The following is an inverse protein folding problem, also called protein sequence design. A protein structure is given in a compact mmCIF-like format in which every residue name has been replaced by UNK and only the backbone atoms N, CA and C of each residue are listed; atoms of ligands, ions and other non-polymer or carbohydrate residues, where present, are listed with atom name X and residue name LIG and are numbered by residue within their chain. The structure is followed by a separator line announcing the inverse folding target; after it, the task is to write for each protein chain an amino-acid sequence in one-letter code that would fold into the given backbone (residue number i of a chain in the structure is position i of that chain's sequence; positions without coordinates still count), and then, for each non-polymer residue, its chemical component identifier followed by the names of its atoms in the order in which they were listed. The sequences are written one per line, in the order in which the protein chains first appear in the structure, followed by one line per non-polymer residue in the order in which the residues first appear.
data_IF_101997561805
#
_entry.id   IF_101997561805
#
_cell.length_a   1.000
_cell.length_b   1.000
_cell.length_c   1.000
_cell.angle_alpha   90.00
_cell.angle_beta   90.00
_cell.angle_gamma   90.00
#
_symmetry.space_group_name_H-M   'P 1'
#
loop_
_entity.id
_entity.type
_entity.pdbx_description
1 polymer ?
#
# COMPACT_ATOMS: atom_id res chain seq x y z
N UNK A 1 -9.48 91.71 -25.69
CA UNK A 1 -9.01 91.98 -24.22
C UNK A 1 -10.24 91.00 -23.26
N UNK A 2 -10.14 89.79 -23.36
CA UNK A 2 -8.99 89.28 -22.83
C UNK A 2 -9.93 88.31 -21.48
N UNK A 3 -10.26 87.18 -21.25
CA UNK A 3 -10.09 86.52 -20.30
C UNK A 3 -11.91 85.55 -20.48
N UNK A 4 -11.63 84.44 -20.43
CA UNK A 4 -11.21 83.41 -19.65
C UNK A 4 -12.34 82.77 -19.18
N UNK A 5 -12.80 81.55 -19.80
CA UNK A 5 -13.76 80.80 -19.30
C UNK A 5 -12.92 79.36 -18.71
N UNK A 6 -13.41 79.44 -17.54
CA UNK A 6 -12.76 77.94 -16.68
C UNK A 6 -13.55 77.88 -15.74
N UNK A 7 -14.65 76.78 -15.87
CA UNK A 7 -15.44 76.29 -14.60
C UNK A 7 -16.59 75.13 -15.16
N UNK A 8 -16.28 74.94 -15.98
CA UNK A 8 -17.31 73.57 -15.94
C UNK A 8 -16.76 72.17 -16.43
N UNK A 9 -15.70 71.70 -15.89
CA UNK A 9 -15.13 70.88 -16.00
C UNK A 9 -14.91 70.02 -14.78
N UNK A 10 -15.42 70.22 -13.76
CA UNK A 10 -14.66 70.16 -12.16
C UNK A 10 -16.26 68.94 -11.70
N UNK A 11 -17.16 69.42 -12.24
CA UNK A 11 -18.69 68.61 -11.39
C UNK A 11 -18.91 67.05 -11.96
N UNK A 12 -18.62 66.59 -13.30
CA UNK A 12 -18.58 65.74 -14.23
C UNK A 12 -18.16 64.24 -13.36
N UNK A 13 -16.36 64.46 -13.47
CA UNK A 13 -15.70 63.86 -12.24
C UNK A 13 -16.25 62.98 -10.88
N UNK A 14 -16.84 64.04 -10.27
CA UNK A 14 -16.76 63.77 -8.88
C UNK A 14 -18.27 62.87 -8.77
N UNK A 15 -19.06 62.42 -9.45
CA UNK A 15 -20.06 61.97 -9.50
C UNK A 15 -19.92 59.96 -10.65
N UNK A 16 -19.00 60.10 -11.47
CA UNK A 16 -18.80 59.08 -12.14
C UNK A 16 -17.58 58.15 -10.85
N UNK A 17 -16.94 58.49 -10.19
CA UNK A 17 -15.82 58.28 -9.02
C UNK A 17 -16.97 57.26 -7.73
N UNK A 18 -17.92 57.92 -7.42
CA UNK A 18 -18.79 56.93 -6.48
C UNK A 18 -19.33 55.83 -7.06
N UNK A 19 -19.52 55.86 -8.14
CA UNK A 19 -20.38 54.50 -8.87
C UNK A 19 -19.35 53.13 -9.01
N UNK A 20 -18.09 53.21 -9.20
CA UNK A 20 -17.34 52.30 -8.90
C UNK A 20 -16.94 51.55 -8.00
N UNK A 21 -17.33 52.36 -6.83
CA UNK A 21 -16.76 52.10 -5.26
C UNK A 21 -17.91 51.08 -4.98
N UNK A 22 -18.97 50.99 -5.49
CA UNK A 22 -19.92 49.90 -5.04
C UNK A 22 -20.08 48.48 -5.56
N UNK A 23 -19.29 48.23 -6.40
CA UNK A 23 -19.13 46.41 -7.04
C UNK A 23 -18.07 45.70 -6.64
N UNK A 24 -17.35 46.12 -5.13
CA UNK A 24 -15.86 45.50 -4.52
C UNK A 24 -16.21 44.81 -3.83
N UNK A 25 -17.49 44.65 -3.07
CA UNK A 25 -17.94 44.14 -1.91
C UNK A 25 -18.89 42.92 -2.02
N UNK A 26 -18.90 42.81 -3.18
CA UNK A 26 -19.81 41.09 -3.28
C UNK A 26 -18.13 40.07 -2.81
N UNK A 27 -18.37 40.06 -1.41
CA UNK A 27 -17.35 39.22 -1.05
C UNK A 27 -17.77 37.80 -1.46
N UNK A 28 -16.79 37.03 -2.07
CA UNK A 28 -17.03 35.81 -2.38
C UNK A 28 -16.85 35.45 -1.22
N UNK A 29 -17.66 34.51 -0.45
CA UNK A 29 -17.46 33.26 0.54
C UNK A 29 -17.32 32.36 -0.77
N UNK A 30 -16.57 32.62 -0.83
CA UNK A 30 -16.35 30.77 -1.54
C UNK A 30 -16.50 29.91 -0.21
N UNK A 31 -17.70 29.28 0.29
CA UNK A 31 -17.92 28.09 0.87
C UNK A 31 -17.76 27.01 -0.87
N UNK A 32 -16.64 26.92 -0.70
CA UNK A 32 -16.14 25.69 -1.50
C UNK A 32 -17.06 24.81 -1.82
N UNK A 33 -17.69 24.98 -3.18
CA UNK A 33 -18.71 23.29 -3.34
C UNK A 33 -17.96 22.14 -2.85
N UNK A 34 -18.56 21.48 -2.02
CA UNK A 34 -17.43 20.15 -1.98
C UNK A 34 -17.08 19.38 -3.30
N UNK A 35 -15.70 19.19 -3.39
CA UNK A 35 -14.98 19.38 -4.18
C UNK A 35 -15.47 17.50 -4.62
N UNK A 36 -16.04 17.49 -5.97
CA UNK A 36 -16.33 16.14 -6.25
C UNK A 36 -15.43 15.31 -6.94
N UNK A 37 -14.27 15.42 -6.22
CA UNK A 37 -12.84 14.92 -6.18
C UNK A 37 -12.58 13.78 -4.65
N UNK A 38 -12.52 12.10 -5.05
CA UNK A 38 -12.22 11.74 -4.00
C UNK A 38 -10.66 11.07 -3.93
N UNK A 39 -10.49 11.60 -2.70
CA UNK A 39 -8.62 11.18 -3.04
C UNK A 39 -8.80 9.50 -2.38
N UNK A 40 -8.26 9.00 -3.10
CA UNK A 40 -7.86 7.33 -2.68
C UNK A 40 -6.67 6.97 -2.21
N UNK A 41 -5.76 7.00 -1.04
CA UNK A 41 -4.43 6.64 -1.31
C UNK A 41 -4.65 4.95 -0.73
N UNK A 42 -3.72 4.38 -1.41
CA UNK A 42 -3.93 2.96 -1.66
C UNK A 42 -2.72 2.13 -1.32
N UNK A 43 -2.51 0.67 -1.25
CA UNK A 43 -1.52 -0.67 -1.37
C UNK A 43 -1.36 -0.50 -2.85
N UNK A 44 -0.37 -0.42 -3.10
CA UNK A 44 0.45 -0.83 -4.99
C UNK A 44 -0.56 -1.88 -5.41
N UNK A 45 -0.70 -3.21 -4.62
CA UNK A 45 -1.01 -4.20 -5.06
C UNK A 45 -3.08 -3.70 -5.53
N UNK A 46 -3.26 -2.92 -5.12
CA UNK A 46 -4.82 -2.29 -5.21
C UNK A 46 -4.93 -1.41 -6.63
N UNK A 47 -3.76 -1.13 -7.17
CA UNK A 47 -3.89 -0.41 -8.26
C UNK A 47 -4.77 -0.33 -9.43
N UNK A 48 -4.06 -1.60 -10.01
CA UNK A 48 -4.93 -2.16 -10.78
C UNK A 48 -6.67 -2.48 -10.75
N UNK A 49 -6.90 -2.87 -9.52
CA UNK A 49 -8.43 -3.46 -9.25
C UNK A 49 -8.79 -1.99 -8.66
N UNK A 50 -8.35 -1.13 -8.39
CA UNK A 50 -9.12 0.10 -8.04
C UNK A 50 -9.14 1.07 -9.40
N UNK A 51 -8.46 0.94 -10.30
CA UNK A 51 -8.34 1.46 -11.11
C UNK A 51 -9.81 1.53 -12.28
N UNK A 52 -10.08 0.26 -12.11
CA UNK A 52 -11.12 -0.69 -13.15
C UNK A 52 -12.50 -0.07 -11.97
N UNK A 53 -12.28 -0.28 -10.62
CA UNK A 53 -13.80 0.70 -9.97
C UNK A 53 -13.78 1.95 -10.05
N UNK A 54 -12.38 2.97 -10.32
CA UNK A 54 -12.59 4.35 -10.33
C UNK A 54 -13.68 4.61 -11.62
N UNK A 55 -13.22 3.70 -13.10
CA UNK A 55 -14.22 4.08 -14.10
C UNK A 55 -15.35 3.43 -13.90
N UNK A 56 -15.66 2.10 -13.22
CA UNK A 56 -17.48 1.91 -12.90
C UNK A 56 -17.63 3.04 -12.07
N UNK A 57 -17.36 3.29 -10.93
CA UNK A 57 -17.24 4.65 -10.42
C UNK A 57 -18.05 5.59 -10.91
N UNK A 58 -17.17 6.34 -11.52
CA UNK A 58 -17.25 7.89 -11.86
C UNK A 58 -18.72 7.35 -13.26
N UNK A 59 -18.60 6.53 -14.19
CA UNK A 59 -19.66 6.05 -14.70
C UNK A 59 -21.02 6.27 -14.32
N UNK A 60 -21.04 5.36 -12.88
CA UNK A 60 -22.13 5.66 -12.16
C UNK A 60 -22.60 6.86 -11.30
N UNK A 61 -21.63 7.73 -11.09
CA UNK A 61 -21.65 9.37 -10.81
C UNK A 61 -21.11 10.18 -10.95
N UNK A 62 -21.81 10.84 -11.94
CA UNK A 62 -21.24 12.16 -12.75
C UNK A 62 -21.14 13.28 -12.47
N UNK A 63 -19.71 13.67 -12.46
CA UNK A 63 -19.41 14.68 -12.28
C UNK A 63 -18.47 14.28 -10.92
N UNK A 64 -18.31 13.04 -10.64
CA UNK A 64 -17.23 12.45 -9.77
C UNK A 64 -15.81 12.49 -10.37
N UNK A 65 -14.47 12.87 -9.50
CA UNK A 65 -13.64 12.21 -10.14
C UNK A 65 -12.60 11.51 -8.88
N UNK A 66 -12.66 10.59 -9.33
CA UNK A 66 -11.74 9.25 -8.05
C UNK A 66 -9.93 9.51 -8.57
N UNK A 67 -9.28 9.75 -7.58
CA UNK A 67 -7.69 10.12 -7.44
C UNK A 67 -6.74 9.06 -6.91
N UNK A 68 -6.85 7.93 -8.11
CA UNK A 68 -6.08 6.73 -6.67
C UNK A 68 -4.43 7.03 -6.84
N UNK A 69 -3.69 6.92 -5.51
CA UNK A 69 -2.22 6.99 -5.53
C UNK A 69 -1.83 5.83 -4.79
N UNK A 70 -0.74 5.35 -5.11
CA UNK A 70 -0.13 3.73 -5.05
C UNK A 70 0.36 4.10 -4.31
N UNK A 71 1.09 3.14 -2.98
CA UNK A 71 2.43 3.34 -2.37
C UNK A 71 2.65 1.96 -1.42
N UNK A 72 3.39 1.62 -0.98
CA UNK A 72 3.95 0.55 0.30
C UNK A 72 2.78 0.74 1.24
N UNK A 73 2.02 -0.84 2.21
CA UNK A 73 0.97 0.03 2.98
C UNK A 73 1.03 0.69 4.22
N UNK A 74 2.59 0.69 5.03
CA UNK A 74 3.34 1.85 5.61
C UNK A 74 3.00 3.12 5.48
N UNK A 75 3.56 3.40 4.03
CA UNK A 75 3.96 4.54 3.18
C UNK A 75 2.47 5.57 3.14
N UNK A 76 1.14 4.36 2.64
CA UNK A 76 -0.15 4.74 2.65
C UNK A 76 -0.44 5.67 3.69
N UNK A 77 -0.61 4.61 4.85
CA UNK A 77 -0.78 5.40 6.13
C UNK A 77 0.14 6.95 6.74
N UNK A 78 1.17 6.55 5.97
CA UNK A 78 2.06 7.97 6.72
C UNK A 78 1.99 9.15 6.03
N UNK A 79 1.59 9.04 5.08
CA UNK A 79 1.13 9.91 4.06
C UNK A 79 -0.01 10.88 4.74
N UNK A 80 -0.66 10.12 5.79
CA UNK A 80 -1.60 10.80 6.28
C UNK A 80 -1.54 11.03 7.66
N UNK A 81 -0.70 10.34 8.06
CA UNK A 81 -0.47 10.73 9.95
C UNK A 81 0.96 11.44 9.92
N UNK A 82 1.79 10.88 9.05
CA UNK A 82 2.79 11.52 9.22
C UNK A 82 3.41 12.79 8.41
N UNK A 83 2.98 13.19 7.13
CA UNK A 83 2.70 14.21 5.91
C UNK A 83 1.67 14.81 5.98
N UNK A 84 0.52 14.67 6.90
CA UNK A 84 -0.91 14.82 7.26
C UNK A 84 -1.66 15.55 5.46
N UNK A 85 -1.13 15.34 5.13
CA UNK A 85 -2.06 14.82 3.30
C UNK A 85 -3.50 14.41 3.87
N UNK A 86 -4.34 15.27 3.28
CA UNK A 86 -6.05 14.83 3.08
C UNK A 86 -5.70 13.76 2.22
N UNK A 87 -6.99 12.63 2.53
CA UNK A 87 -7.48 11.14 1.67
C UNK A 87 -9.03 11.29 2.43
N UNK A 88 -10.03 11.04 1.43
CA UNK A 88 -10.88 10.47 1.27
C UNK A 88 -11.20 8.94 1.93
N UNK A 89 -10.22 7.93 1.30
CA UNK A 89 -10.09 6.77 1.44
C UNK A 89 -8.75 6.25 1.47
N UNK A 90 -8.13 5.46 2.84
CA UNK A 90 -7.21 4.73 2.92
C UNK A 90 -7.11 2.88 2.51
N UNK A 91 -6.38 2.44 1.82
CA UNK A 91 -7.10 1.53 1.32
C UNK A 91 -5.02 0.39 1.77
N UNK A 92 -4.97 -0.78 2.71
CA UNK A 92 -4.06 -1.51 2.67
C UNK A 92 -4.09 -2.60 2.75
N UNK A 93 -3.06 -3.25 2.35
CA UNK A 93 -2.58 -5.13 2.21
C UNK A 93 -2.53 -5.51 3.93
N UNK A 94 -2.88 -4.68 4.81
CA UNK A 94 -2.57 -5.33 6.35
C UNK A 94 -3.52 -4.47 6.89
N UNK A 95 -4.62 -4.89 7.32
CA UNK A 95 -5.68 -4.82 8.43
C UNK A 95 -5.41 -4.22 9.70
N UNK A 96 -4.10 -5.03 9.88
CA UNK A 96 -3.36 -4.10 11.27
C UNK A 96 -2.75 -3.18 11.71
N UNK A 97 -2.54 -2.28 10.30
CA UNK A 97 -1.93 -1.71 10.22
C UNK A 97 -2.58 -0.08 10.62
N UNK A 98 -3.87 -0.11 10.37
CA UNK A 98 -5.06 0.76 10.49
C UNK A 98 -4.94 0.98 12.27
N UNK A 99 -5.59 0.06 13.24
CA UNK A 99 -5.66 -0.03 14.44
C UNK A 99 -4.09 0.54 15.16
N UNK A 100 -3.20 -0.14 14.58
CA UNK A 100 -1.92 0.09 15.25
C UNK A 100 -0.95 1.65 14.80
N UNK A 101 -1.18 2.37 13.41
CA UNK A 101 -0.87 3.53 13.24
C UNK A 101 -1.78 4.62 13.44
N UNK A 102 -2.95 4.37 13.50
CA UNK A 102 -4.08 5.17 13.31
C UNK A 102 -5.25 5.55 14.01
N UNK A 103 -5.30 4.41 15.45
CA UNK A 103 -6.17 4.90 16.19
C UNK A 103 -5.34 5.40 17.59
N UNK A 104 -4.82 6.76 17.23
CA UNK A 104 -4.27 7.97 17.65
C UNK A 104 -4.49 8.88 17.61
N UNK A 105 -4.45 10.33 18.24
CA UNK A 105 -5.01 11.53 18.17
C UNK A 105 -4.31 12.10 16.90
N UNK A 106 -4.89 12.96 15.89
CA UNK A 106 -4.44 13.32 15.07
C UNK A 106 -3.90 14.62 15.74
N UNK A 107 -2.80 15.29 15.12
CA UNK A 107 -1.89 16.47 15.86
C UNK A 107 -2.98 17.84 15.88
N UNK A 108 -2.75 18.31 17.22
CA UNK A 108 -3.57 19.32 17.86
C UNK A 108 -5.11 18.91 18.03
N UNK A 109 -5.58 17.70 17.79
CA UNK A 109 -6.69 17.15 17.83
C UNK A 109 -7.17 16.24 19.42
N UNK A 110 -7.74 16.04 19.86
CA UNK A 110 -7.94 14.88 20.65
C UNK A 110 -9.20 13.59 19.91
N UNK A 111 -9.17 13.34 18.70
CA UNK A 111 -9.71 13.16 17.90
C UNK A 111 -8.30 12.25 17.20
N UNK A 112 -9.08 11.05 16.79
CA UNK A 112 -8.04 9.69 16.57
C UNK A 112 -8.22 10.22 14.65
N UNK A 113 -7.10 9.51 13.93
CA UNK A 113 -7.21 9.60 12.92
C UNK A 113 -8.00 8.69 12.07
N UNK A 114 -8.69 7.73 12.48
CA UNK A 114 -9.75 6.56 12.36
C UNK A 114 -9.44 5.73 13.80
N UNK A 115 -11.36 5.47 14.04
CA UNK A 115 -11.45 4.60 15.14
C UNK A 115 -12.38 3.06 14.48
N UNK A 116 -12.35 2.96 13.17
CA UNK A 116 -12.16 1.79 12.80
C UNK A 116 -12.18 1.31 11.67
N UNK A 117 -12.32 0.73 11.15
CA UNK A 117 -11.95 -0.68 9.42
C UNK A 117 -12.47 -1.29 8.89
N UNK A 118 -12.84 -1.42 7.96
CA UNK A 118 -13.66 -2.38 6.88
C UNK A 118 -12.66 -3.49 5.93
N UNK A 119 -12.39 -4.83 6.87
CA UNK A 119 -11.79 -5.63 5.91
C UNK A 119 -12.46 -5.79 4.47
N UNK A 120 -11.83 -6.18 3.33
CA UNK A 120 -12.26 -6.03 2.29
C UNK A 120 -11.96 -7.40 1.36
N UNK A 121 -11.23 -7.88 1.43
CA UNK A 121 -10.34 -8.84 1.08
C UNK A 121 -9.29 -9.64 1.36
N UNK A 122 -8.66 -10.75 1.03
CA UNK A 122 -7.61 -11.47 1.15
C UNK A 122 -6.60 -11.53 0.11
N UNK A 123 -5.49 -12.26 0.64
CA UNK A 123 -4.83 -12.64 -0.87
C UNK A 123 -3.65 -13.64 -0.28
N UNK A 124 -3.14 -14.30 -0.79
CA UNK A 124 -1.91 -15.16 -0.76
C UNK A 124 -0.36 -14.86 -1.20
N UNK A 125 0.38 -14.98 -0.94
CA UNK A 125 2.11 -14.59 -1.19
C UNK A 125 2.12 -15.89 -2.30
N UNK A 126 2.75 -15.42 -3.71
CA UNK A 126 3.93 -16.47 -4.25
C UNK A 126 5.49 -15.99 -5.11
N UNK A 127 5.61 -16.81 -5.90
CA UNK A 127 6.90 -16.82 -6.24
C UNK A 127 6.70 -16.37 -8.04
N UNK A 128 6.25 -15.06 -7.81
CA UNK A 128 6.63 -14.21 -9.87
C UNK A 128 7.60 -14.45 -10.61
N UNK A 129 7.54 -14.74 -11.56
CA UNK A 129 8.58 -15.03 -12.94
C UNK A 129 8.23 -14.49 -13.80
N UNK A 130 9.05 -15.00 -15.01
CA UNK A 130 9.16 -14.23 -16.68
C UNK A 130 9.81 -15.94 -17.02
N UNK A 131 9.49 -15.50 -18.38
CA UNK A 131 10.29 -16.56 -19.42
C UNK A 131 11.87 -15.74 -19.45
N UNK A 132 11.99 -14.29 -18.95
CA UNK A 132 13.62 -13.86 -19.04
C UNK A 132 14.04 -14.89 -17.47
N UNK A 133 13.52 -15.18 -16.22
CA UNK A 133 13.78 -15.66 -15.46
C UNK A 133 15.25 -16.88 -15.33
N UNK A 134 15.70 -16.72 -15.13
CA UNK A 134 17.25 -17.82 -14.62
C UNK A 134 16.38 -18.94 -14.45
N UNK A 135 16.76 -20.22 -14.57
CA UNK A 135 15.94 -21.54 -14.83
C UNK A 135 14.04 -21.37 -14.43
N UNK A 136 13.93 -20.70 -15.27
CA UNK A 136 12.15 -20.12 -15.49
C UNK A 136 11.79 -22.22 -16.31
N UNK A 137 12.25 -22.50 -16.69
CA UNK A 137 11.54 -23.92 -17.17
C UNK A 137 12.07 -25.09 -16.47
N UNK A 138 12.86 -24.75 -15.00
CA UNK A 138 13.27 -25.60 -14.20
C UNK A 138 12.26 -25.68 -12.83
N UNK A 139 11.87 -24.52 -12.46
CA UNK A 139 11.22 -24.18 -11.68
C UNK A 139 9.71 -24.39 -11.05
N UNK A 140 9.58 -25.36 -9.95
CA UNK A 140 8.40 -25.89 -9.51
C UNK A 140 8.09 -25.59 -8.15
N UNK A 141 6.60 -25.78 -7.57
CA UNK A 141 6.54 -25.82 -6.10
C UNK A 141 7.05 -26.48 -5.34
N UNK A 142 7.35 -27.71 -5.79
CA UNK A 142 9.01 -28.59 -4.68
C UNK A 142 10.15 -28.11 -4.71
N UNK A 143 10.74 -27.33 -5.75
CA UNK A 143 12.06 -26.90 -5.95
C UNK A 143 12.60 -25.33 -6.13
N UNK A 144 11.42 -24.19 -5.87
CA UNK A 144 11.53 -23.27 -6.24
C UNK A 144 12.27 -22.02 -4.98
N UNK A 145 12.63 -22.92 -3.95
CA UNK A 145 13.52 -22.73 -2.57
C UNK A 145 15.11 -22.97 -2.75
N UNK A 146 15.06 -24.02 -3.61
CA UNK A 146 16.58 -24.42 -4.06
C UNK A 146 16.69 -23.79 -5.26
N UNK A 147 15.96 -22.93 -5.83
CA UNK A 147 16.52 -22.31 -7.59
C UNK A 147 16.75 -20.81 -7.07
N UNK A 148 15.99 -20.33 -5.79
CA UNK A 148 16.15 -18.86 -5.59
C UNK A 148 17.19 -18.95 -4.65
N UNK A 149 17.88 -19.97 -3.97
CA UNK A 149 19.15 -20.30 -3.42
C UNK A 149 20.19 -20.34 -4.30
N UNK A 150 20.33 -20.56 -5.53
CA UNK A 150 21.32 -20.43 -6.31
C UNK A 150 22.14 -19.25 -6.62
N UNK A 151 23.33 -19.17 -6.89
CA UNK A 151 23.94 -17.74 -6.44
C UNK A 151 24.01 -16.67 -7.55
N UNK A 152 23.14 -17.43 -8.61
CA UNK A 152 23.17 -16.46 -9.59
C UNK A 152 21.51 -15.93 -10.06
N UNK A 153 20.70 -16.40 -9.04
CA UNK A 153 19.61 -16.06 -9.35
C UNK A 153 19.36 -15.22 -8.40
N UNK A 154 18.89 -13.45 -9.27
CA UNK A 154 18.30 -12.76 -8.21
C UNK A 154 16.93 -12.58 -7.52
N UNK A 155 16.71 -12.39 -6.39
CA UNK A 155 15.74 -12.26 -5.56
C UNK A 155 15.09 -10.68 -5.61
N UNK A 156 13.81 -10.78 -5.80
CA UNK A 156 13.23 -8.92 -5.20
C UNK A 156 12.39 -9.43 -4.57
N UNK A 157 11.92 -8.72 -3.25
CA UNK A 157 11.02 -8.12 -2.12
C UNK A 157 10.74 -6.87 -2.27
N UNK A 158 9.77 -6.30 -1.61
CA UNK A 158 9.50 -4.73 -1.37
C UNK A 158 10.31 -4.57 -0.11
N UNK A 159 10.67 -3.37 0.46
CA UNK A 159 11.19 -2.38 1.68
C UNK A 159 10.31 -2.91 3.05
N UNK A 160 10.54 -4.08 3.70
CA UNK A 160 9.74 -3.92 5.04
C UNK A 160 9.44 -3.16 5.91
N UNK A 161 10.32 -1.82 5.78
CA UNK A 161 10.04 -0.52 6.13
C UNK A 161 8.67 0.51 5.98
N UNK A 162 8.41 -0.35 4.92
CA UNK A 162 7.11 0.51 3.88
C UNK A 162 6.44 0.17 3.28
N UNK A 163 6.15 -1.46 3.26
CA UNK A 163 5.22 -2.43 2.27
C UNK A 163 5.01 -3.46 3.41
N UNK A 164 3.73 -3.62 3.10
CA UNK A 164 3.33 -5.19 3.51
C UNK A 164 4.31 -6.44 3.17
N UNK A 165 3.81 -6.69 1.89
CA UNK A 165 5.21 -7.55 1.07
C UNK A 165 6.26 -7.77 1.21
N UNK A 166 6.95 -6.67 1.44
CA UNK A 166 8.16 -6.91 2.04
C UNK A 166 8.27 -7.50 3.08
N UNK A 167 7.94 -7.30 4.57
CA UNK A 167 7.85 -7.72 5.82
C UNK A 167 6.87 -9.67 5.72
N UNK A 168 6.27 -9.87 5.03
CA UNK A 168 5.73 -11.07 4.42
C UNK A 168 5.86 -11.83 3.58
N UNK A 169 7.16 -10.88 3.06
CA UNK A 169 8.41 -11.93 1.79
C UNK A 169 9.37 -12.42 2.93
N UNK A 170 9.74 -11.84 3.55
CA UNK A 170 10.45 -12.42 4.86
C UNK A 170 9.63 -13.74 6.05
N UNK A 171 8.63 -13.68 6.05
CA UNK A 171 8.01 -14.44 6.68
C UNK A 171 7.96 -15.47 6.13
N UNK A 172 7.20 -15.65 4.71
CA UNK A 172 6.94 -16.40 3.79
C UNK A 172 9.10 -17.61 3.65
N UNK A 173 9.80 -16.51 3.60
CA UNK A 173 11.01 -17.18 3.45
C UNK A 173 11.87 -18.42 4.85
N UNK A 174 10.80 -17.28 5.97
CA UNK A 174 11.38 -17.89 7.62
C UNK A 174 10.33 -19.06 7.55
N UNK A 175 9.35 -18.97 7.19
CA UNK A 175 8.33 -20.45 7.42
C UNK A 175 8.93 -21.46 6.60
N UNK A 176 9.14 -21.30 5.21
CA UNK A 176 9.81 -22.20 4.30
C UNK A 176 11.04 -23.01 5.10
N UNK A 177 11.72 -22.67 5.96
CA UNK A 177 13.09 -23.31 6.20
C UNK A 177 12.48 -24.66 6.96
N UNK A 178 11.41 -24.40 7.78
CA UNK A 178 10.48 -25.78 8.42
C UNK A 178 10.02 -26.30 7.17
N UNK A 179 9.31 -25.86 6.53
CA UNK A 179 8.11 -26.60 5.24
C UNK A 179 9.25 -27.47 4.46
N UNK A 180 10.38 -27.15 4.22
CA UNK A 180 11.20 -28.01 3.19
C UNK A 180 12.46 -27.98 3.99
N UNK A 181 12.58 -28.20 4.86
CA UNK A 181 13.33 -29.26 6.02
C UNK A 181 14.94 -28.69 5.74
N UNK A 182 15.05 -27.17 5.50
CA UNK A 182 16.62 -26.60 4.64
C UNK A 182 16.36 -25.14 6.00
N UNK A 183 17.24 -25.11 7.09
CA UNK A 183 17.37 -24.40 7.95
C UNK A 183 18.43 -23.24 7.83
N UNK A 184 18.95 -23.10 6.26
CA UNK A 184 19.78 -22.32 5.86
C UNK A 184 19.27 -21.63 4.81
N UNK A 185 17.93 -21.78 4.82
CA UNK A 185 17.45 -21.24 3.12
C UNK A 185 17.23 -19.66 3.54
N UNK A 186 16.91 -19.41 4.75
CA UNK A 186 16.97 -17.59 5.26
C UNK A 186 17.76 -16.63 4.81
N UNK A 187 19.27 -17.84 5.47
CA UNK A 187 20.47 -17.31 5.67
C UNK A 187 21.29 -17.11 4.49
N UNK A 188 20.94 -17.96 3.24
CA UNK A 188 20.97 -18.60 1.95
C UNK A 188 20.38 -17.32 1.18
N UNK A 189 19.40 -16.88 0.89
CA UNK A 189 18.67 -15.73 0.23
C UNK A 189 18.75 -14.36 0.64
N UNK A 190 18.50 -14.43 2.15
CA UNK A 190 19.04 -12.73 2.92
C UNK A 190 20.03 -12.22 3.43
N UNK A 191 19.91 -13.09 4.71
CA UNK A 191 20.89 -12.33 5.49
C UNK A 191 22.31 -12.15 5.17
N UNK A 192 22.87 -13.24 4.44
CA UNK A 192 24.22 -13.09 3.54
C UNK A 192 24.67 -11.97 2.49
N UNK A 193 23.48 -11.21 2.33
CA UNK A 193 23.35 -10.58 1.58
C UNK A 193 23.24 -9.29 2.42
N UNK A 194 23.29 -8.47 3.23
CA UNK A 194 23.18 -7.45 4.37
C UNK A 194 24.39 -7.49 4.81
N UNK A 195 25.20 -6.50 4.88
CA UNK A 195 26.39 -6.16 5.69
C UNK A 195 25.78 -5.40 7.02
N UNK A 196 24.75 -5.04 7.08
CA UNK A 196 23.94 -4.17 8.44
C UNK A 196 23.19 -5.59 8.82
N UNK A 197 23.12 -5.47 9.86
CA UNK A 197 23.14 -6.95 11.15
C UNK A 197 21.48 -7.24 10.70
N UNK A 198 20.84 -7.86 9.88
CA UNK A 198 19.84 -8.96 10.30
C UNK A 198 19.61 -9.75 11.19
N UNK A 199 19.09 -10.15 12.42
CA UNK A 199 19.11 -10.67 13.31
C UNK A 199 17.91 -11.93 13.59
N UNK A 200 17.90 -13.01 13.59
CA UNK A 200 17.09 -14.23 13.64
C UNK A 200 17.31 -14.69 14.77
N UNK A 201 16.22 -14.70 15.97
CA UNK A 201 16.39 -15.28 16.83
C UNK A 201 15.07 -16.12 17.09
N UNK A 202 15.02 -17.39 17.80
CA UNK A 202 13.87 -18.25 18.22
C UNK A 202 13.80 -18.65 19.53
N UNK A 203 12.58 -18.25 19.95
CA UNK A 203 12.25 -18.62 21.49
C UNK A 203 10.78 -19.67 21.45
N UNK A 204 11.20 -20.81 21.61
CA UNK A 204 9.97 -21.82 21.74
C UNK A 204 9.67 -21.97 20.18
N UNK A 205 8.70 -21.90 19.90
CA UNK A 205 8.47 -22.27 18.41
C UNK A 205 8.44 -21.10 17.15
N UNK A 206 8.80 -19.84 18.31
CA UNK A 206 8.25 -18.23 17.56
C UNK A 206 9.75 -17.98 17.13
N UNK A 207 9.90 -17.66 16.12
CA UNK A 207 11.18 -16.85 14.90
C UNK A 207 10.88 -15.62 14.67
N UNK A 208 11.65 -14.46 15.72
CA UNK A 208 11.74 -13.14 15.58
C UNK A 208 12.89 -12.57 14.47
N UNK A 209 12.98 -12.15 13.30
CA UNK A 209 13.27 -11.28 12.38
C UNK A 209 13.68 -9.86 12.47
N UNK A 210 14.82 -9.36 13.16
CA UNK A 210 14.89 -8.34 13.58
C UNK A 210 15.70 -7.25 12.82
N UNK A 211 15.35 -6.31 12.04
CA UNK A 211 15.84 -5.96 11.04
C UNK A 211 16.20 -4.27 11.30
N UNK A 212 16.95 -4.15 10.71
CA UNK A 212 18.06 -2.70 10.99
C UNK A 212 17.68 -1.06 10.46
N UNK A 213 17.20 -0.39 10.74
CA UNK A 213 16.93 1.01 10.19
C UNK A 213 16.50 1.42 8.70
N UNK A 214 17.90 0.84 8.20
CA UNK A 214 17.98 0.82 6.43
C UNK A 214 18.25 -0.49 5.71
N UNK A 215 17.82 -1.31 5.43
CA UNK A 215 17.87 -2.57 4.65
C UNK A 215 18.78 -2.23 3.24
N UNK A 216 20.02 -2.44 2.92
CA UNK A 216 20.70 -2.71 1.90
C UNK A 216 21.54 -3.38 1.81
N UNK A 217 21.60 -4.01 0.43
CA UNK A 217 21.68 -5.26 0.46
C UNK A 217 23.44 -5.01 0.23
N UNK A 218 24.01 -5.90 0.25
CA UNK A 218 25.96 -5.65 -0.29
C UNK A 218 26.22 -6.16 -1.86
N UNK A 219 25.45 -6.87 -2.50
CA UNK A 219 25.31 -7.52 -3.93
C UNK A 219 24.06 -7.20 -4.25
N UNK A 220 24.18 -8.20 -5.67
CA UNK A 220 22.62 -7.94 -6.66
C UNK A 220 21.88 -9.46 -6.50
N UNK A 221 22.22 -10.32 -5.51
CA UNK A 221 21.27 -11.13 -5.24
C UNK A 221 19.58 -10.87 -4.89
N UNK A 222 19.93 -9.99 -4.03
CA UNK A 222 18.53 -9.27 -3.20
C UNK A 222 18.56 -7.65 -3.74
N UNK A 223 17.38 -7.74 -4.25
CA UNK A 223 16.82 -6.52 -5.05
C UNK A 223 15.38 -5.86 -4.14
N UNK A 224 16.01 -4.84 -3.19
CA UNK A 224 14.55 -3.82 -2.65
C UNK A 224 13.97 -2.93 -3.46
N UNK A 225 12.68 -2.59 -3.67
CA UNK A 225 12.19 -1.70 -3.84
C UNK A 225 11.39 -1.11 -2.72
N UNK A 226 10.69 0.59 -2.95
CA UNK A 226 9.91 0.85 -1.77
C UNK A 226 8.21 0.27 -1.69
N UNK A 227 8.23 -0.49 -3.06
CA UNK A 227 6.66 -1.16 -3.01
C UNK A 227 6.74 -2.44 -3.83
N UNK A 228 6.30 -3.28 -4.11
CA UNK A 228 6.42 -4.38 -4.70
C UNK A 228 5.90 -4.47 -6.16
N UNK A 229 5.23 -3.25 -6.46
CA UNK A 229 4.75 -2.91 -7.83
C UNK A 229 5.87 -2.45 -8.77
N UNK A 230 6.69 -2.15 -8.28
CA UNK A 230 8.15 -1.32 -8.67
C UNK A 230 8.95 -2.98 -9.18
N UNK A 231 8.90 -3.91 -8.29
CA UNK A 231 9.80 -4.88 -8.83
C UNK A 231 9.15 -5.94 -10.28
N UNK A 232 7.86 -5.40 -10.66
CA UNK A 232 7.28 -5.63 -11.84
C UNK A 232 8.05 -5.16 -13.02
N UNK A 233 8.37 -4.22 -13.14
CA UNK A 233 8.91 -3.36 -14.02
C UNK A 233 10.93 -4.16 -14.27
N UNK A 234 11.32 -3.93 -13.06
CA UNK A 234 12.40 -5.28 -12.67
C UNK A 234 12.29 -6.64 -13.13
N UNK A 235 11.48 -7.47 -12.91
CA UNK A 235 11.27 -8.78 -13.71
C UNK A 235 11.07 -8.61 -14.72
N UNK A 236 9.52 -8.22 -15.19
CA UNK A 236 9.71 -7.94 -17.13
C UNK A 236 10.86 -7.54 -17.73
N UNK A 237 11.44 -6.57 -17.53
CA UNK A 237 13.02 -6.17 -17.58
C UNK A 237 13.88 -7.17 -17.60
N UNK A 238 14.44 -7.64 -16.81
CA UNK A 238 14.94 -9.03 -16.68
C UNK A 238 16.13 -8.75 -15.24
N UNK A 239 16.08 -7.62 -15.00
CA UNK A 239 16.40 -6.69 -14.07
C UNK A 239 16.73 -7.65 -12.50
N UNK A 240 15.72 -8.62 -12.28
CA UNK A 240 15.29 -9.64 -11.79
C UNK A 240 14.94 -10.64 -12.23
N UNK A 241 15.27 -12.03 -11.35
CA UNK A 241 14.75 -13.49 -12.27
C UNK A 241 13.47 -13.70 -11.37
N UNK A 242 13.27 -13.76 -9.81
CA UNK A 242 12.43 -13.91 -9.27
C UNK A 242 11.85 -12.53 -8.38
N UNK A 243 10.26 -12.44 -8.06
CA UNK A 243 9.71 -11.67 -7.31
C UNK A 243 8.73 -12.33 -6.07
N UNK A 244 8.81 -12.47 -5.00
CA UNK A 244 7.92 -12.85 -3.73
C UNK A 244 7.08 -11.29 -3.78
N UNK A 245 5.43 -11.56 -4.10
CA UNK A 245 4.31 -10.57 -4.59
C UNK A 245 3.10 -11.43 -4.16
N UNK A 246 2.02 -10.82 -3.88
CA UNK A 246 1.43 -11.08 -3.56
C UNK A 246 0.06 -11.92 -5.23
N UNK A 247 -0.56 -13.06 -5.52
CA UNK A 247 -1.04 -13.78 -6.16
C UNK A 247 -2.21 -12.55 -6.87
N UNK A 248 -2.63 -11.89 -6.33
CA UNK A 248 -3.45 -11.21 -7.31
C UNK A 248 -2.87 -10.04 -8.55
N UNK A 249 -1.88 -9.99 -7.90
CA UNK A 249 -0.84 -8.74 -8.73
C UNK A 249 -0.07 -9.83 -9.81
N UNK A 250 0.22 -11.20 -9.56
CA UNK A 250 0.93 -12.02 -10.58
C UNK A 250 -0.25 -11.87 -11.57
N UNK A 251 -1.60 -12.15 -11.33
CA UNK A 251 -1.99 -13.04 -12.09
C UNK A 251 -2.67 -11.76 -12.99
N UNK A 252 -3.11 -10.51 -12.42
CA UNK A 252 -3.03 -9.34 -13.04
C UNK A 252 -2.72 -8.44 -14.12
N UNK A 253 -1.10 -8.45 -13.82
CA UNK A 253 0.17 -8.53 -14.52
C UNK A 253 0.27 -9.50 -15.88
N UNK A 254 -0.59 -10.61 -15.50
CA UNK A 254 -0.59 -11.60 -16.44
C UNK A 254 1.35 -12.52 -16.47
N UNK A 255 1.31 -12.71 -14.52
CA UNK A 255 3.02 -13.09 -14.83
C UNK A 255 2.91 -14.69 -14.52
N UNK A 256 3.81 -15.46 -14.79
CA UNK A 256 3.94 -17.27 -14.49
C UNK A 256 4.28 -16.47 -12.83
N UNK A 257 3.85 -18.02 -11.94
CA UNK A 257 4.41 -17.67 -10.69
C UNK A 257 3.83 -19.11 -10.27
N UNK A 258 5.02 -19.39 -9.17
CA UNK A 258 4.88 -20.95 -8.23
C UNK A 258 3.66 -20.31 -7.26
N UNK A 259 3.05 -20.94 -7.46
CA UNK A 259 1.99 -20.88 -5.62
C UNK A 259 2.64 -21.95 -4.51
N UNK A 260 2.47 -20.58 -3.47
CA UNK A 260 3.32 -21.83 -1.93
C UNK A 260 2.07 -22.42 -1.34
N UNK A 261 2.65 -23.77 -0.34
CA UNK A 261 1.93 -24.63 0.39
C UNK A 261 0.61 -23.46 1.26
N UNK A 262 -0.11 -23.58 1.75
CA UNK A 262 -1.20 -23.09 2.39
C UNK A 262 -0.61 -22.77 3.63
N UNK A 263 0.73 -23.90 4.57
CA UNK A 263 1.26 -23.33 5.59
C UNK A 263 2.06 -22.50 5.57
N UNK A 264 2.53 -22.14 4.46
CA UNK A 264 3.63 -20.29 3.99
C UNK A 264 3.19 -19.65 3.59
N UNK A 265 2.44 -19.47 2.66
CA UNK A 265 1.77 -18.60 1.61
C UNK A 265 0.97 -17.07 2.13
N UNK A 266 0.91 -17.19 3.65
CA UNK A 266 0.10 -16.13 4.40
C UNK A 266 -1.30 -15.95 3.57
N UNK A 267 -2.14 -16.90 3.55
CA UNK A 267 -3.42 -16.66 2.51
C UNK A 267 -4.33 -17.98 3.16
N UNK A 268 -4.18 -18.88 4.34
CA UNK A 268 -5.14 -19.45 4.91
C UNK A 268 -5.62 -19.17 5.98
N UNK A 269 -6.60 -18.97 6.48
CA UNK A 269 -7.17 -18.76 8.34
C UNK A 269 -6.60 -20.10 8.79
N UNK A 270 -6.61 -21.23 8.71
CA UNK A 270 -6.26 -22.72 8.67
C UNK A 270 -5.36 -22.73 9.42
N UNK A 271 -4.37 -21.88 8.99
CA UNK A 271 -3.13 -22.06 8.94
C UNK A 271 -2.28 -20.60 10.22
N UNK A 272 -3.41 -20.01 10.36
CA UNK A 272 -3.19 -18.41 11.29
C UNK A 272 -2.17 -19.03 12.41
N UNK A 273 -1.93 -20.17 13.38
CA UNK A 273 -1.39 -20.09 13.96
C UNK A 273 0.36 -20.25 13.42
N UNK A 274 0.22 -21.08 12.46
CA UNK A 274 1.49 -21.58 12.28
C UNK A 274 2.32 -20.06 11.39
N UNK A 275 1.77 -19.27 11.07
CA UNK A 275 2.01 -18.27 10.59
C UNK A 275 2.61 -17.10 11.53
N UNK A 276 1.90 -16.71 13.05
CA UNK A 276 1.82 -16.43 14.38
C UNK A 276 3.63 -16.63 15.11
N UNK A 277 3.96 -17.89 14.23
CA UNK A 277 5.64 -18.63 14.98
C UNK A 277 6.55 -17.72 14.04
N UNK A 278 6.28 -16.77 13.23
CA UNK A 278 7.44 -15.72 12.76
C UNK A 278 6.95 -14.26 12.93
N UNK A 279 7.69 -13.58 13.35
CA UNK A 279 7.85 -11.95 14.03
C UNK A 279 8.97 -11.24 13.31
N UNK A 280 8.16 -10.36 12.69
CA UNK A 280 9.41 -8.91 11.59
C UNK A 280 9.34 -7.70 12.91
N UNK A 281 10.41 -7.46 13.52
CA UNK A 281 10.39 -6.96 14.15
C UNK A 281 11.36 -5.22 13.28
N UNK A 282 10.13 -4.35 12.66
CA UNK A 282 10.75 -3.15 12.14
C UNK A 282 11.89 -2.26 12.42
N UNK A 283 12.82 -1.65 12.03
CA UNK A 283 14.45 -1.19 12.65
C UNK A 283 14.48 0.33 13.09
N UNK A 284 12.81 0.95 13.06
CA UNK A 284 12.47 2.13 12.86
C UNK A 284 12.86 2.92 14.73
N UNK A 285 14.07 3.06 15.22
CA UNK A 285 13.91 3.96 16.46
C UNK A 285 12.47 4.89 16.86
N UNK A 286 12.70 5.56 15.58
CA UNK A 286 11.42 6.50 16.19
C UNK A 286 9.86 5.86 15.94
N UNK A 287 9.37 4.59 15.60
CA UNK A 287 8.21 4.28 15.94
C UNK A 287 8.33 2.87 17.06
N UNK A 288 9.44 3.21 17.54
CA UNK A 288 9.19 2.41 19.28
C UNK A 288 8.28 1.99 20.18
N UNK A 289 7.76 3.04 19.78
CA UNK A 289 6.17 3.64 21.08
C UNK A 289 5.08 2.93 20.15
N UNK A 290 4.89 2.35 18.86
CA UNK A 290 3.64 2.33 17.93
C UNK A 290 4.47 1.12 16.95
N UNK A 291 3.79 -0.23 17.69
CA UNK A 291 3.49 -1.28 16.93
C UNK A 291 4.73 -1.49 15.58
N UNK A 292 6.05 -1.66 16.10
CA UNK A 292 7.23 -2.12 15.07
C UNK A 292 7.00 -3.42 14.27
N UNK A 293 6.62 -4.23 15.35
CA UNK A 293 6.27 -5.91 15.30
C UNK A 293 5.31 -5.87 14.57
N UNK A 294 5.72 -6.64 13.82
CA UNK A 294 4.91 -7.45 12.50
C UNK A 294 4.42 -8.65 12.86
N UNK A 295 3.58 -9.40 13.18
CA UNK A 295 3.63 -10.88 13.71
C UNK A 295 2.68 -11.68 12.30
N UNK A 296 3.70 -12.53 12.17
CA UNK A 296 2.92 -13.34 10.92
C UNK A 296 1.22 -14.05 10.76
N UNK A 297 0.40 -13.62 9.97
CA UNK A 297 -1.33 -13.84 9.71
C UNK A 297 -1.27 -13.93 8.89
N UNK A 298 -2.66 -14.63 8.35
CA UNK A 298 -3.54 -14.48 6.79
C UNK A 298 -3.38 -12.80 6.34
N UNK A 299 -3.30 -12.84 4.92
CA UNK A 299 -3.40 -11.58 4.21
C UNK A 299 -4.66 -10.87 4.25
N UNK A 300 -4.70 -10.12 4.97
CA UNK A 300 -6.27 -9.37 4.80
C UNK A 300 -6.58 -7.58 4.92
N UNK A 301 -6.73 -7.36 3.65
CA UNK A 301 -6.89 -6.22 2.89
C UNK A 301 -7.98 -5.31 3.88
N UNK A 302 -7.68 -3.93 4.23
CA UNK A 302 -8.85 -2.95 4.57
C UNK A 302 -8.59 -1.56 4.20
N UNK A 303 -10.06 -0.91 4.53
CA UNK A 303 -10.31 0.18 4.44
C UNK A 303 -10.42 1.06 5.20
N UNK A 304 -10.30 2.47 5.70
CA UNK A 304 -10.74 3.05 6.54
C UNK A 304 -11.08 4.81 5.62
N UNK A 305 -12.29 5.53 6.04
CA UNK A 305 -12.05 6.96 5.89
C UNK A 305 -11.25 7.69 7.34
N UNK A 306 -10.58 8.93 7.28
CA UNK A 306 -9.85 9.63 7.90
C UNK A 306 -10.66 10.24 8.49
N UNK A 307 -10.74 10.71 10.04
CA UNK A 307 -11.75 11.91 10.32
C UNK A 307 -12.09 13.04 9.80
N UNK A 308 -10.77 13.54 9.14
CA UNK A 308 -10.91 14.79 8.57
C UNK A 308 -10.64 14.48 6.99
N UNK A 309 -11.41 13.56 6.74
CA UNK A 309 -11.82 13.21 4.95
C UNK A 309 -12.63 14.71 4.54
N UNK A 310 -12.20 14.90 3.19
CA UNK A 310 -12.66 16.10 2.53
C UNK A 310 -14.51 15.91 2.00
N UNK A 311 -14.50 14.51 1.93
CA UNK A 311 -15.81 13.55 0.72
C UNK A 311 -15.98 12.57 1.98
N UNK A 312 -16.39 12.21 2.98
CA UNK A 312 -16.73 11.00 3.80
C UNK A 312 -18.06 10.16 3.38
N UNK A 313 -19.07 10.99 2.90
CA UNK A 313 -19.92 10.62 1.95
C UNK A 313 -19.50 10.04 0.93
N UNK A 314 -19.37 10.51 -0.01
CA UNK A 314 -18.91 9.97 -0.97
C UNK A 314 -17.41 8.64 -1.06
N UNK A 315 -16.91 9.17 -0.10
CA UNK A 315 -16.15 8.02 0.81
C UNK A 315 -16.46 7.03 1.03
N UNK A 316 -17.78 6.73 1.72
CA UNK A 316 -18.39 5.32 2.10
C UNK A 316 -19.00 4.92 0.75
N UNK A 317 -19.91 5.65 -0.09
CA UNK A 317 -20.49 5.31 -1.25
C UNK A 317 -19.53 4.16 -2.27
N UNK A 318 -17.71 4.79 -2.51
CA UNK A 318 -17.01 4.25 -2.77
C UNK A 318 -16.38 2.94 -2.25
N UNK A 319 -16.37 3.33 -0.66
CA UNK A 319 -16.04 1.68 -0.45
C UNK A 319 -17.09 0.97 -0.22
N UNK A 320 -18.57 1.07 -0.30
CA UNK A 320 -19.19 0.06 -0.51
C UNK A 320 -18.95 -0.22 -1.79
N UNK A 321 -18.68 0.33 -2.94
CA UNK A 321 -18.50 -0.01 -4.33
C UNK A 321 -17.49 -0.93 -4.38
N UNK A 322 -16.49 -0.57 -3.92
CA UNK A 322 -15.01 -1.44 -3.96
C UNK A 322 -15.25 -2.71 -3.29
N UNK A 323 -16.12 -2.97 -2.13
CA UNK A 323 -16.10 -4.05 -1.42
C UNK A 323 -17.40 -5.13 -2.51
N UNK A 324 -18.35 -4.26 -3.02
CA UNK A 324 -19.23 -5.57 -3.74
C UNK A 324 -18.30 -5.82 -4.91
N UNK A 325 -17.12 -5.12 -5.63
CA UNK A 325 -16.47 -5.32 -6.87
C UNK A 325 -15.39 -6.35 -6.21
N UNK A 326 -15.35 -6.54 -5.04
CA UNK A 326 -14.20 -7.54 -4.86
C UNK A 326 -14.85 -9.03 -4.57
N UNK A 327 -16.10 -8.84 -4.14
CA UNK A 327 -17.06 -9.65 -3.60
C UNK A 327 -17.14 -10.67 -4.96
N UNK A 328 -16.80 -10.04 -6.58
CA UNK A 328 -17.22 -10.91 -7.64
C UNK A 328 -16.22 -11.68 -8.24
N UNK A 329 -14.99 -11.91 -7.51
CA UNK A 329 -13.80 -12.75 -7.86
C UNK A 329 -13.13 -12.82 -9.58
N UNK A 330 -12.99 -11.48 -9.26
CA UNK A 330 -12.40 -11.13 -10.71
C UNK A 330 -10.60 -10.94 -10.66
N UNK A 331 -10.38 -11.90 -12.25
CA UNK A 331 -8.88 -11.95 -12.13
C UNK A 331 -8.29 -10.67 -11.68
N UNK A 332 -6.68 -10.63 -10.68
CA UNK A 332 -6.11 -9.71 -10.90
C UNK A 332 -6.76 -8.80 -9.41
N UNK A 333 -8.14 -8.96 -9.19
CA UNK A 333 -8.27 -8.46 -7.78
C UNK A 333 -8.03 -9.57 -6.90
N UNK A 334 -7.89 -9.28 -5.78
CA UNK A 334 -7.76 -10.17 -4.27
C UNK A 334 -8.84 -10.90 -3.98
N UNK A 335 -8.91 -11.94 -3.83
CA UNK A 335 -9.84 -12.87 -3.04
C UNK A 335 -11.25 -12.11 -2.32
N UNK A 336 -12.40 -12.74 -2.87
CA UNK A 336 -13.11 -12.20 -1.58
C UNK A 336 -12.95 -12.92 0.10
N UNK A 337 -13.20 -12.29 0.75
CA UNK A 337 -13.44 -12.64 2.13
C UNK A 337 -14.10 -14.07 2.25
N UNK A 338 -15.42 -13.98 1.90
CA UNK A 338 -16.78 -15.07 1.70
C UNK A 338 -15.76 -16.55 0.87
N UNK A 339 -15.14 -16.53 -0.35
CA UNK A 339 -14.27 -17.73 -0.83
C UNK A 339 -13.36 -18.04 -0.20
N UNK A 340 -12.60 -17.83 0.90
CA UNK A 340 -11.80 -18.05 1.15
C UNK A 340 -12.58 -18.96 3.49
N UNK A 341 -13.25 -18.63 3.25
CA UNK A 341 -14.16 -19.15 4.52
C UNK A 341 -14.24 -20.91 4.45
N UNK A 342 -14.42 -21.10 2.92
CA UNK A 342 -14.50 -22.85 2.42
C UNK A 342 -13.51 -23.24 1.74
N UNK A 343 -12.25 -23.16 1.88
CA UNK A 343 -11.32 -23.44 1.32
C UNK A 343 -10.21 -23.57 2.50
#
# INVERSE_FOLDING_TARGET
MGGSDRDTGMRSVAVALLLIGSILLAGCSDKGSPSNTLQVIAAGSLLAPFAEAEQEFEASHPGVDVRIEGHGSIQVIRQVTDLGRKADVIAVADESLIPDLMYRPMKNSSQNFTDWYQPISTNEMVIAYTTKSLYHEEISPENWHRILSRPDVRVGFSNPMLDAAGYRSLMVLQLAEEEYSDPTLFETIVTDHFPSTITVSTEGTVTTISLPEIMRPSDDKVVIRDGSIYLLSLLTAGGIDYAIEYRSVAEGMNLSFIPLPASINLGSAEYADRYNDVTVVLGFPRFSSIGSERNGRPVVYAVTIPANAPNPELAREFIEFIASESAKGRPGWPASLEERAFL
#
